data_IF_937407692085
#
_entry.id   IF_937407692085
#
_cell.length_a   1.000
_cell.length_b   1.000
_cell.length_c   1.000
_cell.angle_alpha   90.00
_cell.angle_beta   90.00
_cell.angle_gamma   90.00
#
_symmetry.space_group_name_H-M   'P 1'
#
loop_
_entity.id
_entity.type
_entity.pdbx_description
1 polymer ?
#
# COMPACT_ATOMS: atom_id res chain seq x y z
N UNK A 1 38.57 28.37 17.37
CA UNK A 1 37.86 27.14 17.93
C UNK A 1 36.23 27.16 17.45
N UNK A 2 35.31 27.52 17.13
CA UNK A 2 34.50 28.09 17.30
C UNK A 2 34.26 27.67 15.45
N UNK A 3 35.20 28.31 14.52
CA UNK A 3 35.35 27.80 13.13
C UNK A 3 35.39 26.54 12.56
N UNK A 4 36.26 25.71 14.03
CA UNK A 4 36.27 24.10 13.84
C UNK A 4 35.43 23.15 14.12
N UNK A 5 34.60 23.88 15.29
CA UNK A 5 33.42 23.04 15.48
C UNK A 5 32.40 23.13 14.70
N UNK A 6 32.32 24.24 13.68
CA UNK A 6 31.41 24.14 12.61
C UNK A 6 31.71 23.67 11.64
N UNK A 7 32.52 23.88 11.44
CA UNK A 7 33.14 22.50 10.16
C UNK A 7 33.07 21.83 10.29
N UNK A 8 33.12 20.81 11.64
CA UNK A 8 32.64 19.03 11.94
C UNK A 8 31.55 18.98 12.24
N UNK A 9 30.38 19.89 12.39
CA UNK A 9 29.10 19.64 12.22
C UNK A 9 29.00 19.58 11.11
N UNK A 10 29.21 20.56 10.14
CA UNK A 10 28.93 20.50 8.70
C UNK A 10 29.17 19.57 8.08
N UNK A 11 30.54 19.29 8.70
CA UNK A 11 30.58 17.82 7.84
C UNK A 11 29.62 16.45 8.30
N UNK A 12 29.81 16.42 9.62
CA UNK A 12 28.14 15.43 9.90
C UNK A 12 27.36 15.39 9.42
N UNK A 13 26.68 16.82 9.09
CA UNK A 13 25.41 16.77 8.45
C UNK A 13 25.61 16.33 6.72
N UNK A 14 26.59 16.57 6.12
CA UNK A 14 26.67 16.04 5.03
C UNK A 14 26.83 15.05 4.97
N UNK A 15 27.04 14.05 5.41
CA UNK A 15 27.50 12.80 5.60
C UNK A 15 26.25 11.98 6.15
N UNK A 16 25.16 12.75 7.23
CA UNK A 16 23.85 12.27 7.36
C UNK A 16 22.87 12.27 5.56
N UNK A 17 23.08 13.71 5.59
CA UNK A 17 22.11 13.57 4.43
C UNK A 17 22.77 12.60 3.14
N UNK A 18 23.96 12.47 3.08
CA UNK A 18 24.06 11.32 1.97
C UNK A 18 23.97 10.03 2.38
N UNK A 19 23.60 9.65 3.47
CA UNK A 19 23.14 8.42 3.90
C UNK A 19 21.28 8.44 3.81
N UNK A 20 21.05 9.64 3.92
CA UNK A 20 19.50 9.88 3.76
C UNK A 20 19.29 9.63 2.51
N UNK A 21 19.94 9.84 1.52
CA UNK A 21 19.54 10.19 0.23
C UNK A 21 20.04 9.02 -0.48
N UNK A 22 20.37 7.50 0.49
CA UNK A 22 20.73 6.17 -0.15
C UNK A 22 19.00 5.85 0.49
N UNK A 23 18.38 6.10 1.10
CA UNK A 23 17.47 5.85 1.86
C UNK A 23 16.26 5.47 0.67
N UNK A 24 16.01 6.66 -0.25
CA UNK A 24 14.75 6.23 -1.45
C UNK A 24 15.03 5.46 -2.23
N UNK A 25 16.12 4.08 -2.11
CA UNK A 25 15.99 3.16 -2.64
C UNK A 25 15.37 1.69 -2.08
N UNK A 26 14.65 2.52 -0.98
CA UNK A 26 13.47 1.13 -0.14
C UNK A 26 11.87 2.18 -0.93
N UNK A 27 10.89 1.14 -0.01
CA UNK A 27 9.59 1.65 -0.39
C UNK A 27 9.13 2.66 -0.09
N UNK A 28 8.19 3.27 -0.96
CA UNK A 28 7.71 4.71 -0.75
C UNK A 28 6.22 4.68 -0.32
N UNK A 29 5.87 4.43 0.64
CA UNK A 29 4.35 3.82 0.55
C UNK A 29 3.15 5.56 0.56
N UNK A 30 2.44 5.45 -0.26
CA UNK A 30 1.33 6.17 -0.46
C UNK A 30 0.21 6.71 0.49
N UNK A 31 -0.73 7.56 0.28
CA UNK A 31 -1.65 7.83 1.36
C UNK A 31 -2.46 6.57 1.77
N UNK A 32 -3.17 6.30 2.23
CA UNK A 32 -3.57 4.77 2.57
C UNK A 32 -5.50 5.01 1.67
N UNK A 33 -5.48 4.19 1.22
CA UNK A 33 -7.09 4.26 0.65
C UNK A 33 -7.75 3.68 1.63
N UNK A 34 -8.83 3.87 2.30
CA UNK A 34 -9.83 3.71 3.08
C UNK A 34 -11.17 3.47 2.22
N UNK A 35 -12.01 2.12 2.64
CA UNK A 35 -13.00 1.99 1.63
C UNK A 35 -13.95 0.81 2.98
N UNK A 36 -15.20 1.71 3.00
CA UNK A 36 -16.14 0.69 3.62
C UNK A 36 -16.45 -0.23 3.00
N UNK A 37 -16.72 -1.35 3.75
CA UNK A 37 -17.31 -2.77 3.38
C UNK A 37 -18.99 -2.67 3.49
N UNK A 38 -19.52 -3.45 3.48
CA UNK A 38 -21.07 -3.83 3.49
C UNK A 38 -21.29 -3.85 5.04
N UNK A 39 -21.00 -4.35 5.14
CA UNK A 39 -20.87 -3.42 6.87
C UNK A 39 -20.42 -2.30 7.03
N UNK A 40 -20.78 -1.17 7.71
CA UNK A 40 -20.00 0.21 7.98
C UNK A 40 -19.04 0.12 9.03
N UNK A 41 -19.00 -0.85 9.92
CA UNK A 41 -18.20 -1.19 10.84
C UNK A 41 -16.91 -1.67 10.15
N UNK A 42 -16.85 -2.11 8.96
CA UNK A 42 -16.06 -2.90 8.96
C UNK A 42 -15.42 -2.34 7.67
N UNK A 43 -13.90 -2.03 7.57
CA UNK A 43 -13.39 -1.40 6.71
C UNK A 43 -12.21 -2.24 6.01
N UNK A 44 -11.69 -2.02 4.70
CA UNK A 44 -10.96 -2.42 4.07
C UNK A 44 -9.70 -0.76 3.71
N UNK A 45 -8.50 -1.49 4.09
CA UNK A 45 -7.06 -0.26 4.02
C UNK A 45 -6.10 -0.95 2.95
N UNK A 46 -6.01 -0.22 1.94
CA UNK A 46 -5.03 -0.29 1.17
C UNK A 46 -4.00 0.58 1.03
N UNK A 47 -2.72 -0.35 1.48
CA UNK A 47 -1.43 0.28 1.76
C UNK A 47 -0.64 0.14 0.03
N UNK A 48 -0.62 1.43 -0.76
CA UNK A 48 0.37 0.78 -2.12
C UNK A 48 1.79 1.69 -1.89
N UNK A 49 2.67 0.88 -2.25
CA UNK A 49 4.31 1.35 -2.14
C UNK A 49 4.80 1.36 -3.78
N UNK A 50 5.43 1.86 -3.96
CA UNK A 50 6.23 2.18 -4.91
C UNK A 50 8.05 1.91 -4.69
N UNK A 51 8.46 1.62 -5.73
CA UNK A 51 10.38 1.12 -5.47
C UNK A 51 10.81 1.33 -6.77
N UNK A 52 11.71 2.36 -7.50
CA UNK A 52 11.88 2.08 -8.59
C UNK A 52 11.33 2.02 -9.25
N UNK A 53 11.54 0.77 -10.08
CA UNK A 53 10.17 0.25 -11.10
C UNK A 53 9.21 -1.01 -10.92
N UNK A 54 9.28 -1.15 -9.42
CA UNK A 54 8.24 -1.94 -8.73
C UNK A 54 7.28 -1.45 -7.86
N UNK A 55 6.36 -1.67 -7.90
CA UNK A 55 5.15 -1.52 -6.83
C UNK A 55 4.34 -2.56 -6.64
N UNK A 56 3.67 -2.40 -5.55
CA UNK A 56 2.45 -3.11 -4.78
C UNK A 56 1.51 -2.47 -3.63
N UNK A 57 0.68 -3.42 -3.39
CA UNK A 57 -0.15 -3.01 -2.35
C UNK A 57 0.11 -3.76 -1.26
N UNK A 58 -0.51 -3.82 -0.03
CA UNK A 58 -0.84 -4.45 1.13
C UNK A 58 -3.00 -3.78 1.39
N UNK A 59 -3.16 -5.33 1.66
CA UNK A 59 -4.71 -4.88 1.61
C UNK A 59 -5.10 -5.36 3.16
N UNK A 60 -5.48 -4.28 3.93
CA UNK A 60 -5.62 -4.62 5.17
C UNK A 60 -7.54 -4.65 5.69
N UNK A 61 -7.48 -5.10 6.48
CA UNK A 61 -9.30 -5.13 7.10
C UNK A 61 -9.18 -4.54 8.70
N UNK A 62 -10.02 -3.76 9.18
CA UNK A 62 -9.92 -3.09 9.98
C UNK A 62 -11.60 -2.82 10.67
N UNK A 63 -12.02 -3.58 11.91
CA UNK A 63 -13.09 -3.55 11.96
C UNK A 63 -13.56 -2.74 13.91
N UNK A 64 -14.07 -1.92 13.79
CA UNK A 64 -14.52 -0.82 14.92
C UNK A 64 -13.29 -0.03 15.53
N UNK A 65 -12.48 0.18 14.75
CA UNK A 65 -11.12 1.02 15.07
C UNK A 65 -9.93 0.05 15.68
N UNK A 66 -10.54 -1.81 15.75
CA UNK A 66 -8.91 -2.35 16.10
C UNK A 66 -8.07 -2.54 15.06
N UNK A 67 -6.74 -2.86 15.87
CA UNK A 67 -5.72 -3.41 14.90
C UNK A 67 -6.18 -3.67 13.51
N UNK A 68 -5.70 -3.48 12.25
CA UNK A 68 -5.82 -3.50 11.02
C UNK A 68 -5.00 -4.96 10.57
N UNK A 69 -5.83 -6.14 10.21
CA UNK A 69 -5.17 -7.02 9.69
C UNK A 69 -4.79 -7.33 8.47
N UNK A 70 -3.85 -7.67 8.15
CA UNK A 70 -2.84 -7.93 6.93
C UNK A 70 -4.19 -9.51 6.13
N UNK A 71 -4.80 -9.20 4.92
CA UNK A 71 -5.38 -9.57 4.00
C UNK A 71 -4.46 -10.39 3.44
N UNK A 72 -3.55 -9.83 2.67
CA UNK A 72 -2.68 -10.33 1.77
C UNK A 72 -2.28 -9.31 1.17
N UNK A 73 -1.30 -9.33 0.18
CA UNK A 73 -0.37 -8.48 -1.04
C UNK A 73 -1.11 -8.61 -2.49
N UNK A 74 -1.10 -7.78 -3.19
CA UNK A 74 -1.09 -7.41 -4.31
C UNK A 74 0.14 -7.15 -4.77
N UNK A 75 0.17 -7.78 -6.33
CA UNK A 75 1.63 -7.13 -6.94
C UNK A 75 0.92 -6.31 -7.38
N UNK A 76 2.04 -4.94 -8.27
CA UNK A 76 1.72 -3.49 -8.36
C UNK A 76 1.56 -3.74 -10.11
N UNK A 77 1.59 -2.64 -10.62
CA UNK A 77 1.30 -2.34 -12.02
C UNK A 77 2.70 -2.45 -12.58
N UNK A 78 2.62 -2.76 -13.74
CA UNK A 78 3.76 -2.79 -14.94
C UNK A 78 4.75 -1.44 -14.94
N UNK A 79 5.79 -1.77 -14.73
CA UNK A 79 7.20 -0.66 -15.04
C UNK A 79 6.93 0.17 -13.45
N UNK A 80 6.24 -0.41 -12.51
CA UNK A 80 5.78 0.66 -11.55
C UNK A 80 4.98 1.22 -11.00
N UNK A 81 4.09 1.32 -12.03
CA UNK A 81 2.72 1.71 -12.20
C UNK A 81 1.76 1.12 -10.71
N UNK A 82 1.26 2.45 -10.25
CA UNK A 82 0.56 2.37 -8.85
C UNK A 82 -0.89 2.74 -9.15
N UNK A 83 -1.64 1.35 -9.17
CA UNK A 83 -3.44 1.43 -10.16
C UNK A 83 -3.97 1.92 -9.00
N UNK A 84 -3.98 1.70 -7.71
CA UNK A 84 -4.83 2.31 -6.78
C UNK A 84 -4.91 3.63 -6.61
N UNK A 85 -3.76 4.55 -6.42
CA UNK A 85 -3.25 6.00 -6.44
C UNK A 85 -3.93 6.53 -7.64
N UNK A 86 -3.81 5.63 -8.78
CA UNK A 86 -5.10 6.53 -9.78
C UNK A 86 -6.31 5.83 -9.67
N UNK A 87 -7.07 5.54 -8.76
CA UNK A 87 -8.26 5.07 -9.18
C UNK A 87 -8.95 3.79 -10.21
N UNK A 88 -7.84 3.02 -10.76
CA UNK A 88 -7.51 2.16 -11.49
C UNK A 88 -7.83 0.91 -10.84
N UNK A 89 -9.07 0.33 -9.97
CA UNK A 89 -9.15 -0.41 -9.17
C UNK A 89 -10.70 -0.92 -9.41
N UNK A 90 -10.77 -2.03 -8.28
CA UNK A 90 -12.51 -2.38 -8.33
C UNK A 90 -12.15 -3.43 -7.42
N UNK A 91 -12.80 -3.30 -6.37
CA UNK A 91 -13.48 -3.93 -4.82
C UNK A 91 -14.64 -4.81 -5.01
N UNK A 92 -15.05 -5.65 -5.11
CA UNK A 92 -16.52 -6.42 -4.96
C UNK A 92 -16.33 -7.28 -3.64
N UNK A 93 -17.33 -7.14 -2.84
CA UNK A 93 -17.83 -7.89 -1.86
C UNK A 93 -19.01 -9.35 -2.18
N UNK A 94 -18.97 -10.31 -1.57
CA UNK A 94 -19.52 -11.69 -1.70
C UNK A 94 -19.62 -12.06 -0.47
N UNK A 95 -20.32 -11.97 0.76
CA UNK A 95 -20.34 -12.45 2.09
C UNK A 95 -18.62 -11.91 2.45
N UNK A 96 -18.39 -13.02 2.84
CA UNK A 96 -16.93 -12.87 3.58
C UNK A 96 -15.96 -12.84 2.25
N UNK A 97 -15.96 -13.13 1.02
CA UNK A 97 -15.53 -13.07 0.24
C UNK A 97 -15.06 -11.55 -0.53
N UNK A 98 -13.76 -11.23 -0.42
CA UNK A 98 -13.47 -9.85 -1.23
C UNK A 98 -12.49 -10.45 -2.63
N UNK A 99 -13.24 -9.51 -3.66
CA UNK A 99 -12.64 -9.54 -4.71
C UNK A 99 -11.45 -8.30 -5.06
N UNK A 100 -10.40 -8.18 -5.54
CA UNK A 100 -9.62 -7.20 -5.44
C UNK A 100 -9.16 -6.94 -7.12
N UNK A 101 -9.31 -5.99 -7.70
CA UNK A 101 -9.11 -6.71 -9.46
C UNK A 101 -7.90 -4.75 -9.33
N UNK A 102 -7.01 -5.02 -9.98
CA UNK A 102 -6.43 -3.46 -10.80
C UNK A 102 -6.11 -3.64 -11.95
N UNK A 103 -5.74 -2.68 -12.32
CA UNK A 103 -5.04 -2.64 -13.93
C UNK A 103 -3.61 -2.40 -13.35
N UNK A 104 -3.02 -3.54 -14.48
CA UNK A 104 -1.42 -3.92 -14.07
C UNK A 104 -1.24 -2.67 -15.34
N UNK A 105 -1.13 -2.42 -16.63
CA UNK A 105 -0.96 -1.75 -17.51
C UNK A 105 -1.82 -0.50 -17.41
N UNK A 106 -1.14 0.68 -17.63
CA UNK A 106 -1.91 1.92 -18.15
C UNK A 106 -3.20 1.94 -19.45
N UNK A 107 -2.24 1.51 -20.02
CA UNK A 107 -2.89 1.43 -21.31
C UNK A 107 -4.26 0.51 -20.99
N UNK A 108 -4.40 -0.69 -20.30
CA UNK A 108 -5.33 -1.78 -20.24
C UNK A 108 -6.39 -1.40 -19.19
N UNK A 109 -7.52 -0.44 -20.28
CA UNK A 109 -8.58 0.48 -19.06
C UNK A 109 -9.88 -0.18 -19.41
N UNK A 110 -9.66 -1.10 -20.46
CA UNK A 110 -10.69 -1.74 -20.54
C UNK A 110 -11.13 -2.83 -19.53
N UNK A 111 -10.61 -3.23 -19.10
CA UNK A 111 -10.55 -4.24 -17.81
C UNK A 111 -10.35 -6.08 -17.70
N UNK A 112 -10.23 -5.96 -19.00
CA UNK A 112 -10.00 -7.24 -19.65
C UNK A 112 -9.10 -8.02 -19.39
N UNK A 113 -7.80 -7.34 -19.16
CA UNK A 113 -6.32 -8.27 -18.43
C UNK A 113 -5.83 -7.70 -17.22
N UNK A 114 -7.00 -7.09 -16.40
CA UNK A 114 -6.59 -6.34 -14.77
C UNK A 114 -6.40 -8.25 -13.99
N UNK A 115 -5.40 -7.88 -13.33
CA UNK A 115 -5.03 -8.50 -12.55
C UNK A 115 -6.13 -8.33 -11.36
N UNK A 116 -6.45 -9.84 -10.67
CA UNK A 116 -7.02 -10.04 -9.50
C UNK A 116 -6.88 -10.59 -8.13
N UNK A 117 -7.20 -10.45 -6.81
CA UNK A 117 -6.75 -11.62 -5.88
C UNK A 117 -8.02 -11.54 -5.44
N UNK A 118 -8.27 -12.53 -4.45
CA UNK A 118 -9.27 -12.77 -3.92
C UNK A 118 -8.85 -13.15 -2.40
N UNK A 119 -9.72 -12.61 -1.43
CA UNK A 119 -9.61 -12.87 -0.08
C UNK A 119 -10.74 -13.23 0.63
N UNK A 120 -10.27 -13.52 2.03
CA UNK A 120 -11.40 -14.43 2.58
C UNK A 120 -11.57 -13.32 4.10
N UNK A 121 -12.26 -12.78 4.01
CA UNK A 121 -12.60 -11.95 5.49
C UNK A 121 -12.27 -12.59 6.46
N UNK A 122 -11.94 -11.94 7.77
CA UNK A 122 -11.95 -12.96 8.84
C UNK A 122 -13.69 -13.05 9.26
N UNK A 123 -14.18 -14.25 9.63
CA UNK A 123 -15.09 -14.31 9.85
C UNK A 123 -16.09 -14.16 11.12
N UNK A 124 -17.17 -13.75 10.87
CA UNK A 124 -17.48 -13.07 12.11
C UNK A 124 -18.05 -14.43 13.00
N UNK A 125 -18.23 -15.36 12.61
CA UNK A 125 -19.20 -16.51 12.88
C UNK A 125 -17.62 -17.54 13.39
N UNK A 126 -16.43 -17.35 12.77
CA UNK A 126 -15.30 -17.84 13.65
C UNK A 126 -14.73 -17.07 14.64
N UNK A 127 -14.93 -15.84 14.50
CA UNK A 127 -14.76 -14.91 15.95
C UNK A 127 -14.77 -15.32 16.88
N UNK A 128 -16.02 -16.21 16.92
CA UNK A 128 -16.29 -16.12 18.49
C UNK A 128 -15.48 -17.94 18.81
N UNK A 129 -14.92 -18.49 17.86
CA UNK A 129 -14.30 -19.72 18.40
C UNK A 129 -13.39 -19.90 19.38
#
# INVERSE_FOLDING_TARGET
>A
MILKALMKISTIWILVLALAGCAPMGKEYHADIVIALQDPSELLVIKEWSFLLGSGAEVYYQKDGAEPVLLGKTTGGDDGFCPFKEGLYEITQDGDTLTVRWCFQPSDKDKTHWHSETFDLPSKGNGQG
#
